data_IF_201136306791
#
_entry.id   IF_201136306791
#
_cell.length_a   1.000
_cell.length_b   1.000
_cell.length_c   1.000
_cell.angle_alpha   90.00
_cell.angle_beta   90.00
_cell.angle_gamma   90.00
#
_symmetry.space_group_name_H-M   'P 1'
#
loop_
_entity.id
_entity.type
_entity.pdbx_description
1 polymer ?
#
# COMPACT_ATOMS: atom_id res chain seq x y z
N UNK A 1 -40.24 -16.57 47.83
CA UNK A 1 -39.21 -15.60 46.95
C UNK A 1 -38.05 -16.46 46.91
N UNK A 2 -38.03 -17.02 45.61
CA UNK A 2 -36.18 -17.49 45.25
C UNK A 2 -35.34 -16.75 45.03
N UNK A 3 -34.54 -16.63 45.25
CA UNK A 3 -33.70 -15.20 45.32
C UNK A 3 -32.82 -16.00 43.78
N UNK A 4 -32.82 -15.91 42.80
CA UNK A 4 -32.09 -15.69 41.65
C UNK A 4 -30.47 -15.49 41.75
N UNK A 5 -29.60 -16.13 42.14
CA UNK A 5 -28.09 -15.55 42.69
C UNK A 5 -28.14 -14.61 41.18
N UNK A 6 -27.69 -13.01 41.88
CA UNK A 6 -26.86 -11.85 40.82
C UNK A 6 -25.78 -12.95 40.00
N UNK A 7 -24.85 -13.59 40.28
CA UNK A 7 -23.87 -14.33 39.52
C UNK A 7 -24.32 -14.95 38.35
N UNK A 8 -25.70 -16.06 37.95
CA UNK A 8 -26.05 -15.82 37.26
C UNK A 8 -26.27 -14.78 36.03
N UNK A 9 -26.67 -13.68 36.46
CA UNK A 9 -27.15 -12.77 35.58
C UNK A 9 -25.59 -11.95 35.14
N UNK A 10 -24.89 -12.34 35.78
CA UNK A 10 -23.34 -11.71 35.40
C UNK A 10 -22.34 -12.44 34.41
N UNK A 11 -22.52 -13.63 34.35
CA UNK A 11 -22.12 -14.59 33.38
C UNK A 11 -23.03 -14.52 31.96
N UNK A 12 -24.29 -14.26 32.76
CA UNK A 12 -25.00 -14.06 30.72
C UNK A 12 -24.87 -12.85 30.01
N UNK A 13 -24.23 -11.88 31.06
CA UNK A 13 -24.01 -10.60 30.14
C UNK A 13 -22.58 -10.92 29.46
N UNK A 14 -21.51 -11.17 30.48
CA UNK A 14 -20.39 -11.63 29.78
C UNK A 14 -20.27 -12.11 28.76
N UNK A 15 -20.69 -13.59 28.54
CA UNK A 15 -21.19 -14.00 27.28
C UNK A 15 -21.79 -13.51 26.46
N UNK A 16 -23.13 -12.70 26.35
CA UNK A 16 -23.53 -12.02 25.17
C UNK A 16 -22.66 -11.01 25.04
N UNK A 17 -21.59 -10.25 25.61
CA UNK A 17 -20.91 -9.45 25.31
C UNK A 17 -19.75 -9.98 24.48
N UNK A 18 -19.23 -11.31 24.78
CA UNK A 18 -18.11 -11.72 23.99
C UNK A 18 -19.07 -12.09 22.57
N UNK A 19 -19.91 -12.71 22.66
CA UNK A 19 -20.62 -13.16 21.47
C UNK A 19 -20.50 -12.10 20.39
N UNK A 20 -20.60 -11.34 20.74
CA UNK A 20 -21.26 -9.63 20.17
C UNK A 20 -19.88 -9.22 19.89
N UNK A 21 -18.94 -9.29 20.34
CA UNK A 21 -17.87 -8.67 20.21
C UNK A 21 -17.01 -9.73 18.83
N UNK A 22 -16.69 -11.03 19.10
CA UNK A 22 -16.40 -12.33 18.15
C UNK A 22 -17.27 -12.12 16.99
N UNK A 23 -18.79 -12.10 16.78
CA UNK A 23 -19.42 -11.90 15.73
C UNK A 23 -18.54 -10.49 14.97
N UNK A 24 -18.64 -9.52 15.63
CA UNK A 24 -18.45 -8.45 14.94
C UNK A 24 -16.63 -8.03 14.07
N UNK A 25 -16.34 -9.14 14.79
CA UNK A 25 -14.67 -9.74 14.75
C UNK A 25 -14.65 -10.22 13.46
N UNK A 26 -15.67 -11.46 12.92
CA UNK A 26 -15.74 -12.00 11.64
C UNK A 26 -16.41 -11.52 11.01
N UNK A 27 -17.44 -10.64 10.89
CA UNK A 27 -17.97 -10.05 9.51
C UNK A 27 -17.09 -8.63 9.49
N UNK A 28 -16.33 -8.35 10.12
CA UNK A 28 -14.89 -7.39 9.82
C UNK A 28 -13.89 -7.80 8.89
N UNK A 29 -13.93 -9.34 9.57
CA UNK A 29 -12.63 -9.97 8.64
C UNK A 29 -13.09 -10.31 7.33
N UNK A 30 -14.53 -11.07 6.64
CA UNK A 30 -14.89 -11.11 6.01
C UNK A 30 -15.28 -10.16 4.62
N UNK A 31 -15.33 -9.03 5.83
CA UNK A 31 -15.37 -7.55 4.55
C UNK A 31 -14.09 -7.01 4.56
N UNK A 32 -12.95 -7.69 5.13
CA UNK A 32 -11.64 -7.13 4.36
C UNK A 32 -11.08 -8.30 3.73
N UNK A 33 -11.16 -9.77 3.91
CA UNK A 33 -11.12 -10.34 2.57
C UNK A 33 -11.31 -10.55 1.05
N UNK A 34 -12.85 -9.92 1.57
CA UNK A 34 -13.65 -9.18 0.19
C UNK A 34 -13.11 -7.69 -0.64
N UNK A 35 -12.51 -6.58 0.03
CA UNK A 35 -11.84 -6.00 -0.09
C UNK A 35 -10.64 -6.02 -0.70
N UNK A 36 -10.14 -7.24 0.12
CA UNK A 36 -8.16 -7.08 0.03
C UNK A 36 -7.85 -9.06 -0.20
N UNK A 37 -7.97 -9.42 -1.65
CA UNK A 37 -8.19 -10.87 -2.02
C UNK A 37 -6.55 -11.53 -1.42
N UNK A 38 -5.75 -10.91 -1.28
CA UNK A 38 -4.38 -11.08 -0.51
C UNK A 38 -4.56 -11.15 0.47
N UNK A 39 -4.99 -10.86 1.02
CA UNK A 39 -5.31 -10.26 2.72
C UNK A 39 -6.12 -11.85 3.32
N UNK A 40 -5.18 -12.30 4.62
CA UNK A 40 -5.11 -13.93 5.13
C UNK A 40 -5.21 -13.24 6.25
N UNK A 41 -6.87 -13.51 7.11
CA UNK A 41 -6.83 -13.18 8.48
C UNK A 41 -6.52 -14.48 9.01
N UNK A 42 -5.65 -14.13 10.06
CA UNK A 42 -5.16 -14.83 10.97
C UNK A 42 -5.09 -14.41 12.43
N UNK A 43 -5.27 -13.18 12.02
CA UNK A 43 -5.01 -11.90 13.56
C UNK A 43 -6.34 -10.72 13.02
N UNK A 44 -6.47 -10.14 14.00
CA UNK A 44 -6.92 -8.87 13.96
C UNK A 44 -6.64 -7.91 13.26
N UNK A 45 -7.61 -7.28 12.36
CA UNK A 45 -6.95 -6.45 11.60
C UNK A 45 -7.72 -5.34 12.30
N UNK A 46 -6.36 -4.39 12.03
CA UNK A 46 -6.36 -2.62 12.86
C UNK A 46 -6.38 -1.93 11.34
N UNK A 47 -6.98 -0.78 11.44
CA UNK A 47 -7.76 0.29 10.47
C UNK A 47 -6.56 1.24 11.11
N UNK A 48 -6.23 2.53 10.13
CA UNK A 48 -6.55 3.75 10.14
C UNK A 48 -7.14 4.25 11.49
N UNK A 49 -8.49 4.21 11.54
CA UNK A 49 -8.98 5.34 12.53
C UNK A 49 -9.04 4.61 13.68
N UNK A 50 -8.76 3.15 14.22
CA UNK A 50 -8.23 2.26 15.09
C UNK A 50 -7.05 2.65 16.02
N UNK A 51 -6.02 2.59 15.43
CA UNK A 51 -4.73 2.76 15.12
C UNK A 51 -4.11 4.51 15.37
N UNK A 52 -4.86 5.42 14.69
CA UNK A 52 -4.92 6.98 14.57
C UNK A 52 -5.40 7.57 15.12
N UNK A 53 -4.74 8.52 16.08
CA UNK A 53 -5.47 9.73 16.50
C UNK A 53 -5.51 10.93 15.68
N UNK A 54 -6.63 11.23 15.35
CA UNK A 54 -6.96 12.19 14.65
C UNK A 54 -6.72 13.98 14.92
N UNK A 55 -6.17 14.68 15.00
CA UNK A 55 -5.76 16.13 14.91
C UNK A 55 -7.52 16.70 15.59
N UNK A 56 -7.32 17.56 16.65
CA UNK A 56 -8.66 18.08 16.49
C UNK A 56 -9.23 18.85 15.68
N UNK A 57 -10.72 18.73 15.31
CA UNK A 57 -11.41 19.39 14.03
C UNK A 57 -11.27 18.68 12.85
N UNK A 58 -10.10 17.92 12.66
CA UNK A 58 -10.27 17.04 11.34
C UNK A 58 -11.01 15.71 11.44
N UNK A 59 -11.45 15.28 10.40
CA UNK A 59 -11.69 14.04 10.02
C UNK A 59 -11.58 12.89 8.67
N UNK A 60 -11.70 11.90 8.85
CA UNK A 60 -11.61 10.68 7.86
C UNK A 60 -12.58 11.16 6.32
N UNK A 61 -11.72 11.24 5.77
CA UNK A 61 -12.81 11.42 4.59
C UNK A 61 -13.79 10.28 4.09
N UNK A 62 -14.95 10.71 3.41
CA UNK A 62 -15.81 9.30 3.56
C UNK A 62 -16.01 9.11 2.02
N UNK A 63 -16.53 7.94 2.12
CA UNK A 63 -16.68 7.13 -0.02
C UNK A 63 -17.11 8.01 -0.95
N UNK A 64 -17.83 9.27 -0.57
CA UNK A 64 -18.19 10.42 -1.21
C UNK A 64 -17.17 11.08 -2.38
N UNK A 65 -16.35 11.42 -1.09
CA UNK A 65 -15.36 12.15 -1.54
C UNK A 65 -14.12 11.81 -2.45
N UNK A 66 -13.94 10.18 -2.06
CA UNK A 66 -12.49 9.83 -2.85
C UNK A 66 -13.45 8.95 -4.04
N UNK A 67 -12.20 8.83 -4.92
CA UNK A 67 -12.20 7.83 -6.21
C UNK A 67 -12.24 6.12 -5.23
N UNK A 68 -12.97 5.54 -6.13
CA UNK A 68 -12.55 4.10 -5.62
C UNK A 68 -11.58 3.77 -5.59
N UNK A 69 -10.54 3.79 -6.05
CA UNK A 69 -8.91 3.70 -5.79
C UNK A 69 -8.39 4.45 -4.72
N UNK A 70 -8.86 5.31 -4.02
CA UNK A 70 -8.22 6.72 -3.24
C UNK A 70 -9.10 5.96 -1.64
N UNK A 71 -10.45 5.42 -2.25
CA UNK A 71 -10.90 4.29 -1.11
C UNK A 71 -10.55 3.85 -0.73
N UNK A 72 -10.26 2.33 -1.42
CA UNK A 72 -9.76 1.09 -1.66
C UNK A 72 -8.68 1.03 -0.75
N UNK A 73 -7.24 2.34 -1.06
CA UNK A 73 -6.19 2.40 -0.25
C UNK A 73 -6.04 3.21 1.31
N UNK A 74 -7.19 4.33 1.45
CA UNK A 74 -7.37 4.70 2.69
C UNK A 74 -7.73 3.56 3.89
N UNK A 75 -8.40 2.29 3.22
CA UNK A 75 -8.77 1.40 3.70
C UNK A 75 -7.86 0.41 4.04
N UNK A 76 -6.47 0.50 3.91
CA UNK A 76 -5.56 -0.70 3.77
C UNK A 76 -5.63 -1.35 5.58
N UNK A 77 -5.13 -2.53 5.45
CA UNK A 77 -4.76 -3.01 6.82
C UNK A 77 -3.77 -2.64 7.18
N UNK A 78 -3.66 -2.73 8.63
CA UNK A 78 -2.25 -2.12 9.38
C UNK A 78 -1.81 -3.66 10.41
N UNK A 79 -0.78 -3.75 10.60
CA UNK A 79 0.09 -4.39 11.51
C UNK A 79 -0.50 -3.90 13.04
N UNK A 80 -0.32 -4.84 13.99
CA UNK A 80 -0.14 -4.36 15.31
C UNK A 80 0.82 -3.12 15.69
N UNK A 81 0.42 -2.48 16.64
CA UNK A 81 1.61 -1.63 17.45
C UNK A 81 2.93 -1.85 17.15
N UNK A 82 3.07 -3.50 17.78
CA UNK A 82 4.76 -3.88 17.97
C UNK A 82 5.13 -4.55 17.06
N UNK A 83 4.58 -4.61 15.73
CA UNK A 83 5.37 -5.22 14.76
C UNK A 83 6.96 -4.51 14.55
N UNK A 84 7.67 -5.01 14.54
CA UNK A 84 8.77 -4.23 13.77
C UNK A 84 9.17 -4.08 12.64
N UNK A 85 9.89 -3.57 11.60
CA UNK A 85 9.60 -3.63 9.96
C UNK A 85 10.90 -4.71 10.14
N UNK A 86 10.52 -6.07 9.29
CA UNK A 86 11.32 -7.04 8.80
C UNK A 86 11.75 -6.64 7.20
N UNK A 87 12.79 -7.55 6.99
CA UNK A 87 13.45 -7.34 5.81
C UNK A 87 13.26 -8.91 5.17
N UNK A 88 13.43 -8.46 3.76
CA UNK A 88 13.03 -9.98 2.95
C UNK A 88 14.32 -10.73 3.35
N UNK A 89 15.69 -10.70 3.80
CA UNK A 89 16.57 -11.62 3.73
C UNK A 89 16.52 -12.32 5.16
N UNK A 90 15.78 -11.68 5.95
CA UNK A 90 15.59 -12.12 7.82
C UNK A 90 16.24 -10.73 8.58
N UNK A 91 15.63 -10.95 9.76
CA UNK A 91 16.08 -9.46 10.81
C UNK A 91 15.26 -8.32 10.65
N UNK A 92 15.81 -7.40 11.49
CA UNK A 92 14.50 -5.90 11.42
C UNK A 92 15.59 -5.01 10.85
N UNK A 93 14.42 -4.04 10.22
CA UNK A 93 15.59 -2.65 9.80
C UNK A 93 15.16 -1.56 10.79
N UNK A 94 13.95 -1.77 11.14
CA UNK A 94 13.74 -0.71 12.32
C UNK A 94 12.88 -1.77 13.41
N UNK A 95 13.46 -1.49 14.46
CA UNK A 95 12.17 -1.59 15.46
C UNK A 95 10.97 -0.88 15.67
N UNK A 96 10.24 -1.68 16.49
CA UNK A 96 8.90 -1.30 16.34
C UNK A 96 8.13 0.61 16.78
N UNK A 97 9.40 1.26 17.64
CA UNK A 97 9.02 2.49 18.51
C UNK A 97 9.63 3.37 17.12
N UNK A 98 10.70 3.07 16.14
CA UNK A 98 11.25 3.73 15.22
C UNK A 98 10.17 3.78 14.29
N UNK A 99 8.96 3.28 13.88
CA UNK A 99 8.04 3.61 13.14
C UNK A 99 6.89 3.76 13.72
N UNK A 100 5.61 4.42 12.94
CA UNK A 100 4.44 4.48 13.52
C UNK A 100 3.69 3.28 13.26
N UNK A 101 3.88 2.70 12.20
CA UNK A 101 2.91 1.47 11.97
C UNK A 101 3.43 0.39 10.72
N UNK A 102 3.38 -1.09 10.97
CA UNK A 102 3.69 -1.77 9.35
C UNK A 102 2.05 -1.77 8.94
N UNK A 103 2.55 -1.88 7.37
CA UNK A 103 1.50 -2.10 6.39
C UNK A 103 0.99 -3.72 6.36
N UNK A 104 -0.25 -3.88 6.64
CA UNK A 104 -0.26 -5.11 6.36
C UNK A 104 -0.62 -6.01 4.98
N UNK A 105 0.47 -5.81 4.88
CA UNK A 105 0.59 -6.15 3.31
C UNK A 105 1.57 -7.58 2.58
N UNK A 106 1.02 -8.21 1.86
CA UNK A 106 2.08 -9.90 2.23
C UNK A 106 3.05 -9.39 1.12
N UNK A 107 4.11 -9.63 1.25
CA UNK A 107 4.67 -9.63 0.34
C UNK A 107 6.72 -10.83 0.45
N UNK A 108 6.85 -11.35 -0.67
CA UNK A 108 8.35 -12.00 -0.71
C UNK A 108 9.07 -11.69 -1.15
N UNK A 109 10.48 -11.35 -1.11
CA UNK A 109 11.52 -11.05 -1.88
C UNK A 109 12.08 -10.13 -2.60
N UNK A 110 12.99 -9.72 -2.95
CA UNK A 110 14.05 -8.79 -2.91
C UNK A 110 13.52 -7.42 -3.52
N UNK A 111 12.28 -7.92 -4.28
CA UNK A 111 12.16 -6.72 -5.52
C UNK A 111 10.49 -5.76 -4.61
N UNK A 112 10.61 -5.92 -3.67
CA UNK A 112 9.42 -4.89 -2.56
C UNK A 112 10.04 -4.34 -2.34
N UNK A 113 10.98 -3.21 -2.51
CA UNK A 113 11.39 -2.24 -2.34
C UNK A 113 10.64 -1.12 -2.35
N UNK A 114 11.30 0.10 -1.97
CA UNK A 114 9.92 1.05 -2.50
C UNK A 114 9.67 1.45 -3.35
N UNK A 115 10.47 1.33 -5.06
CA UNK A 115 9.71 1.40 -5.96
C UNK A 115 8.79 0.17 -6.67
N UNK A 116 8.81 -1.00 -5.89
CA UNK A 116 8.16 -2.54 -6.03
C UNK A 116 6.89 -2.38 -5.36
N UNK A 117 6.95 -1.25 -4.53
CA UNK A 117 5.57 -1.47 -3.82
C UNK A 117 4.55 -1.08 -4.24
N UNK A 118 4.57 0.69 -4.67
CA UNK A 118 3.58 1.01 -5.65
C UNK A 118 2.61 0.25 -6.75
N UNK A 119 3.76 -0.34 -7.39
CA UNK A 119 3.89 -1.07 -8.52
C UNK A 119 2.65 -2.34 -8.28
N UNK A 120 2.75 -3.03 -6.88
CA UNK A 120 1.96 -4.18 -6.22
C UNK A 120 0.53 -3.82 -5.91
N UNK A 121 1.01 -2.69 -5.28
CA UNK A 121 -0.29 -2.27 -5.03
C UNK A 121 -1.51 -1.54 -6.16
N UNK A 122 -0.80 -1.11 -7.08
CA UNK A 122 -1.96 -1.30 -8.09
C UNK A 122 -2.32 -2.55 -9.06
N UNK A 123 -1.29 -3.53 -8.78
CA UNK A 123 -1.63 -4.46 -9.49
C UNK A 123 -2.67 -5.19 -8.68
N UNK A 124 -2.32 -5.32 -7.14
CA UNK A 124 -3.83 -6.04 -6.91
C UNK A 124 -5.16 -5.17 -6.89
N UNK A 125 -5.33 -3.78 -7.10
CA UNK A 125 -6.02 -2.92 -6.95
C UNK A 125 -6.80 -3.78 -8.32
N UNK A 126 -6.42 -4.01 -9.50
CA UNK A 126 -6.36 -4.23 -10.70
C UNK A 126 -7.24 -5.73 -10.50
N UNK A 127 -6.60 -6.14 -9.94
CA UNK A 127 -6.98 -7.52 -9.76
C UNK A 127 -8.32 -7.89 -8.68
N UNK A 128 -8.43 -6.95 -7.56
CA UNK A 128 -9.97 -6.78 -6.78
C UNK A 128 -10.41 -6.45 -7.94
N UNK A 129 -10.34 -5.70 -9.06
CA UNK A 129 -11.51 -5.37 -9.99
C UNK A 129 -11.72 -6.17 -11.38
N UNK A 130 -11.34 -7.62 -11.00
CA UNK A 130 -10.89 -8.16 -12.33
C UNK A 130 -10.29 -7.25 -13.49
N UNK A 131 -9.30 -6.63 -13.28
CA UNK A 131 -9.14 -5.51 -14.54
C UNK A 131 -7.87 -6.08 -14.74
N UNK A 132 -6.65 -7.35 -14.25
CA UNK A 132 -6.02 -7.65 -14.40
C UNK A 132 -5.29 -6.88 -16.07
N UNK A 133 -5.76 -7.20 -17.31
CA UNK A 133 -5.85 -6.85 -18.53
C UNK A 133 -5.41 -5.47 -18.79
N UNK A 134 -5.53 -4.72 -17.97
CA UNK A 134 -5.45 -3.22 -17.63
C UNK A 134 -3.44 -2.97 -17.10
N UNK A 135 -3.46 -3.93 -16.48
CA UNK A 135 -1.88 -3.65 -16.05
C UNK A 135 -0.64 -3.85 -16.75
N UNK A 136 -0.09 -2.63 -17.08
CA UNK A 136 1.02 -1.94 -17.85
C UNK A 136 1.87 -1.52 -17.27
N UNK A 137 3.18 -1.69 -17.24
CA UNK A 137 4.26 -0.82 -16.63
C UNK A 137 5.53 -0.82 -17.79
N UNK A 138 5.86 0.26 -17.77
CA UNK A 138 7.26 0.63 -18.85
C UNK A 138 8.68 0.28 -18.06
N UNK A 139 8.98 -0.71 -18.08
CA UNK A 139 10.27 -0.51 -17.74
C UNK A 139 11.32 0.20 -17.52
N UNK A 140 12.39 0.19 -17.18
CA UNK A 140 13.96 0.64 -17.23
C UNK A 140 13.99 0.78 -18.39
N UNK A 141 14.15 -0.23 -19.28
CA UNK A 141 14.76 -0.37 -20.61
C UNK A 141 13.89 -1.68 -21.27
N UNK A 142 13.14 -1.36 -22.53
CA UNK A 142 12.90 -2.39 -23.31
C UNK A 142 11.23 -2.07 -23.61
N UNK A 143 10.60 -3.12 -23.66
CA UNK A 143 9.02 -3.71 -24.29
C UNK A 143 8.04 -3.18 -22.83
N UNK A 144 7.58 -2.54 -23.37
CA UNK A 144 6.36 -2.25 -22.08
C UNK A 144 5.51 -3.83 -21.36
N UNK A 145 5.86 -4.27 -19.95
CA UNK A 145 5.04 -5.36 -19.47
C UNK A 145 3.55 -5.09 -19.50
N UNK A 146 2.99 -5.63 -20.40
CA UNK A 146 1.07 -5.68 -20.05
C UNK A 146 0.75 -7.42 -19.74
N UNK A 147 0.16 -7.52 -19.00
CA UNK A 147 -0.42 -8.88 -18.71
C UNK A 147 -0.97 -9.47 -20.27
N UNK A 148 -1.93 -9.08 -21.20
CA UNK A 148 -2.33 -9.39 -22.15
C UNK A 148 -1.17 -10.07 -23.26
N UNK A 149 -0.31 -9.03 -23.30
CA UNK A 149 0.99 -9.54 -24.07
C UNK A 149 1.91 -10.66 -23.20
N UNK A 150 2.41 -10.26 -22.05
CA UNK A 150 2.59 -11.80 -21.40
C UNK A 150 1.86 -13.07 -21.72
N UNK A 151 0.65 -13.52 -21.63
CA UNK A 151 0.30 -14.37 -21.73
C UNK A 151 0.81 -14.94 -23.28
N UNK A 152 0.88 -14.19 -24.24
CA UNK A 152 1.40 -14.92 -25.38
C UNK A 152 2.81 -14.51 -25.69
N UNK A 153 3.51 -14.62 -25.02
CA UNK A 153 5.65 -13.86 -24.78
C UNK A 153 5.80 -15.13 -24.01
N UNK A 154 7.56 -14.84 -24.65
CA UNK A 154 8.69 -15.43 -23.68
C UNK A 154 9.59 -14.18 -23.70
N UNK A 155 9.93 -14.15 -21.89
CA UNK A 155 10.68 -12.87 -21.67
C UNK A 155 11.82 -13.11 -21.69
N UNK A 156 12.89 -12.45 -22.39
CA UNK A 156 14.24 -12.30 -22.48
C UNK A 156 14.51 -11.11 -22.00
N UNK A 157 15.61 -11.24 -21.39
CA UNK A 157 16.66 -10.15 -21.17
C UNK A 157 17.71 -9.53 -22.36
N UNK A 158 18.21 -9.04 -23.08
CA UNK A 158 19.18 -8.34 -24.54
C UNK A 158 20.31 -8.32 -23.48
N UNK A 159 21.65 -8.03 -23.89
CA UNK A 159 22.69 -8.14 -23.80
C UNK A 159 22.84 -7.07 -23.32
N UNK A 160 22.16 -6.14 -23.15
CA UNK A 160 22.25 -4.50 -22.96
C UNK A 160 21.46 -4.70 -21.78
N UNK A 161 20.96 -5.90 -21.15
CA UNK A 161 19.71 -5.85 -20.09
C UNK A 161 18.20 -5.02 -20.24
N UNK A 162 18.10 -4.89 -21.71
CA UNK A 162 16.88 -4.46 -21.81
C UNK A 162 15.33 -5.84 -21.74
N UNK A 163 14.66 -5.53 -21.27
CA UNK A 163 13.02 -6.66 -21.26
C UNK A 163 12.83 -6.60 -22.87
N UNK A 164 12.57 -7.97 -23.45
CA UNK A 164 12.04 -8.49 -24.60
C UNK A 164 11.23 -9.11 -24.61
N UNK A 165 10.15 -9.13 -25.01
CA UNK A 165 8.79 -10.10 -24.98
C UNK A 165 9.18 -10.72 -26.59
N UNK A 166 8.92 -12.07 -26.73
CA UNK A 166 8.68 -12.83 -27.88
C UNK A 166 7.88 -13.79 -27.79
N UNK A 167 7.07 -13.27 -28.89
CA UNK A 167 5.65 -14.12 -29.19
C UNK A 167 6.33 -15.51 -29.18
N UNK A 168 5.42 -16.37 -28.46
CA UNK A 168 5.10 -17.80 -27.76
C UNK A 168 3.83 -18.31 -28.15
N UNK A 169 3.24 -19.62 -28.07
CA UNK A 169 1.94 -20.17 -27.71
C UNK A 169 1.76 -19.22 -26.83
N UNK A 170 0.29 -19.70 -26.40
CA UNK A 170 -0.59 -19.14 -25.29
C UNK A 170 -0.09 -19.71 -23.77
N UNK A 171 0.53 -18.84 -22.96
CA UNK A 171 0.97 -19.45 -21.57
C UNK A 171 -1.01 -19.48 -20.73
N UNK A 172 -0.04 -20.50 -19.74
CA UNK A 172 -2.00 -20.38 -18.61
C UNK A 172 -2.18 -19.05 -17.94
N UNK A 173 -3.48 -19.11 -18.19
CA UNK A 173 -3.94 -17.65 -17.15
C UNK A 173 -4.27 -17.89 -15.32
N UNK A 174 -3.26 -18.72 -15.04
CA UNK A 174 -2.96 -18.71 -13.74
C UNK A 174 -2.82 -17.72 -12.63
N UNK A 175 -3.46 -17.33 -11.96
CA UNK A 175 -2.89 -16.19 -10.62
C UNK A 175 -1.17 -16.51 -10.76
N UNK A 176 -0.26 -17.53 -10.62
CA UNK A 176 1.06 -18.04 -10.62
C UNK A 176 1.90 -17.49 -11.88
N UNK A 177 0.92 -17.13 -13.13
CA UNK A 177 1.34 -16.03 -14.13
C UNK A 177 1.49 -15.12 -14.46
N UNK A 178 0.21 -14.33 -13.47
CA UNK A 178 0.34 -12.72 -13.35
C UNK A 178 1.17 -12.23 -12.23
N UNK A 179 1.47 -13.34 -10.71
CA UNK A 179 2.43 -12.51 -9.94
C UNK A 179 4.33 -12.78 -10.03
N UNK A 180 4.35 -13.67 -11.69
CA UNK A 180 5.40 -13.80 -12.37
C UNK A 180 5.40 -13.04 -12.93
N UNK A 181 4.95 -12.13 -13.88
CA UNK A 181 4.67 -10.85 -14.65
C UNK A 181 5.15 -9.94 -13.20
N UNK A 182 4.37 -9.55 -12.84
CA UNK A 182 4.33 -8.50 -11.82
C UNK A 182 6.28 -8.42 -10.77
N UNK A 183 6.52 -9.83 -11.00
CA UNK A 183 7.62 -9.89 -10.23
C UNK A 183 8.57 -9.16 -11.34
N UNK A 184 8.30 -9.59 -12.37
CA UNK A 184 9.62 -9.39 -13.33
C UNK A 184 9.31 -7.12 -13.67
N UNK A 185 8.27 -7.01 -13.54
CA UNK A 185 7.67 -5.27 -13.72
C UNK A 185 8.54 -4.52 -12.50
N UNK A 186 8.55 -5.25 -11.20
CA UNK A 186 8.69 -4.83 -10.28
C UNK A 186 10.62 -4.94 -10.14
N UNK A 187 11.18 -5.66 -10.85
CA UNK A 187 12.65 -5.83 -10.86
C UNK A 187 13.18 -4.96 -12.19
N UNK A 188 12.27 -5.01 -12.75
CA UNK A 188 13.02 -4.35 -13.76
C UNK A 188 12.29 -2.38 -13.82
N UNK A 189 11.81 -1.94 -12.79
CA UNK A 189 11.67 -0.22 -12.75
C UNK A 189 12.38 0.00 -11.73
N UNK A 190 13.23 1.13 -12.03
CA UNK A 190 13.50 1.96 -10.97
C UNK A 190 12.45 3.31 -10.87
N UNK A 191 13.36 4.07 -10.23
CA UNK A 191 12.34 5.44 -9.83
C UNK A 191 12.25 6.47 -10.56
N UNK A 192 13.23 6.37 -12.08
CA UNK A 192 12.99 7.18 -13.26
C UNK A 192 12.01 6.45 -14.31
N UNK A 193 11.91 5.11 -14.46
CA UNK A 193 11.03 4.33 -15.01
C UNK A 193 9.58 4.42 -14.52
N UNK A 194 9.31 4.14 -12.85
CA UNK A 194 8.27 4.80 -12.70
C UNK A 194 7.32 6.29 -12.66
N UNK A 195 8.40 7.07 -13.08
CA UNK A 195 7.60 8.51 -13.09
C UNK A 195 7.22 8.12 -14.91
N UNK A 196 7.49 7.46 -15.59
CA UNK A 196 6.59 6.91 -16.93
C UNK A 196 5.70 6.38 -17.01
N UNK A 197 5.10 5.72 -15.92
CA UNK A 197 4.04 5.02 -15.76
C UNK A 197 3.15 6.36 -15.31
N UNK A 198 3.25 7.41 -14.28
CA UNK A 198 2.65 8.07 -13.52
C UNK A 198 2.24 9.77 -14.34
N UNK A 199 1.17 10.36 -14.66
CA UNK A 199 1.17 11.47 -14.43
C UNK A 199 1.68 12.60 -13.51
N UNK A 200 2.44 13.60 -13.57
CA UNK A 200 2.58 14.93 -12.93
C UNK A 200 1.95 15.46 -11.99
N UNK A 201 1.29 15.72 -10.95
CA UNK A 201 0.35 16.58 -10.54
C UNK A 201 0.84 17.82 -9.54
N UNK A 202 0.04 18.64 -9.18
CA UNK A 202 0.60 19.64 -8.27
C UNK A 202 -0.15 18.70 -6.75
N UNK A 203 0.97 19.34 -6.04
CA UNK A 203 1.00 18.88 -4.63
C UNK A 203 -0.18 18.97 -3.60
N UNK A 204 -0.49 19.90 -3.54
CA UNK A 204 -2.30 20.47 -3.40
C UNK A 204 -3.21 19.40 -3.80
N UNK A 205 -3.21 19.07 -5.16
CA UNK A 205 -4.26 17.78 -5.53
C UNK A 205 -3.99 16.54 -5.49
N UNK A 206 -2.83 16.27 -4.33
CA UNK A 206 -2.32 14.80 -3.60
C UNK A 206 -3.66 14.09 -3.03
N UNK A 207 -3.62 13.35 -3.16
CA UNK A 207 -4.82 11.90 -2.83
C UNK A 207 -3.96 10.87 -2.31
N UNK A 208 -4.84 9.98 -1.20
CA UNK A 208 -4.83 8.79 -1.58
C UNK A 208 -4.53 7.89 -2.91
N UNK A 209 -3.33 6.62 -2.81
CA UNK A 209 -2.80 6.45 -4.00
C UNK A 209 -1.98 7.13 -5.12
N UNK A 210 -1.76 8.21 -4.30
CA UNK A 210 -0.68 9.13 -5.16
C UNK A 210 0.64 8.82 -4.63
N UNK A 211 1.86 9.07 -5.23
CA UNK A 211 3.29 8.72 -5.28
C UNK A 211 3.79 10.23 -4.67
N UNK A 212 4.89 10.07 -3.87
CA UNK A 212 5.89 11.33 -4.22
C UNK A 212 7.23 10.40 -4.17
N UNK A 213 7.65 11.11 -5.68
CA UNK A 213 8.75 10.51 -5.98
C UNK A 213 10.09 11.25 -6.17
N UNK A 214 11.13 11.06 -5.40
CA UNK A 214 12.24 12.22 -5.58
C UNK A 214 13.63 11.26 -6.14
N UNK A 215 14.02 11.39 -7.09
CA UNK A 215 15.56 10.84 -7.96
C UNK A 215 16.88 11.37 -8.21
N UNK A 216 17.69 10.76 -8.11
CA UNK A 216 18.88 11.33 -8.80
C UNK A 216 18.98 11.38 -10.66
N UNK A 217 19.97 12.22 -11.16
CA UNK A 217 19.93 12.55 -12.78
C UNK A 217 20.02 10.95 -13.41
N UNK A 218 20.26 9.80 -13.19
CA UNK A 218 20.03 8.50 -13.58
C UNK A 218 18.71 7.78 -13.36
N UNK A 219 17.97 8.36 -12.13
CA UNK A 219 16.88 7.53 -11.68
C UNK A 219 17.17 6.09 -10.84
N UNK A 220 18.22 6.10 -10.61
CA UNK A 220 18.58 5.02 -9.90
C UNK A 220 18.66 5.33 -8.31
N UNK A 221 18.63 6.20 -7.72
CA UNK A 221 19.37 6.43 -6.25
C UNK A 221 17.77 7.30 -6.12
N UNK A 222 17.41 7.18 -4.78
CA UNK A 222 15.79 8.21 -4.59
C UNK A 222 14.91 7.89 -3.41
N UNK A 223 14.07 7.91 -3.59
CA UNK A 223 13.05 7.81 -2.51
C UNK A 223 11.54 7.54 -3.03
N UNK A 224 10.70 6.92 -2.62
CA UNK A 224 9.10 6.97 -3.43
C UNK A 224 8.23 6.95 -1.78
N UNK A 225 7.59 7.25 -1.56
CA UNK A 225 6.70 7.85 -0.35
C UNK A 225 5.16 7.60 -0.97
N UNK A 226 4.39 6.89 -0.39
CA UNK A 226 3.23 6.00 -0.93
C UNK A 226 1.95 6.90 -0.16
N UNK A 227 1.16 8.07 -0.48
CA UNK A 227 -0.07 8.12 -0.23
C UNK A 227 -1.40 7.37 0.41
N UNK A 228 -1.24 6.67 1.77
CA UNK A 228 -1.87 5.62 2.22
C UNK A 228 -3.26 6.51 2.73
N UNK A 229 -3.28 7.66 3.53
CA UNK A 229 -4.96 8.13 4.17
C UNK A 229 -4.71 9.80 3.60
N UNK A 230 -5.34 10.34 3.87
CA UNK A 230 -5.78 11.71 3.83
C UNK A 230 -7.16 12.24 5.32
N UNK A 231 -6.83 13.39 5.95
CA UNK A 231 -8.08 14.06 6.64
C UNK A 231 -8.59 15.18 6.39
N UNK A 232 -9.01 15.88 6.53
CA UNK A 232 -10.05 16.96 6.17
C UNK A 232 -10.24 17.46 7.52
N UNK A 233 -10.07 19.22 7.60
CA UNK A 233 -10.91 20.14 8.55
C UNK A 233 -11.97 20.61 8.19
N UNK A 234 -12.61 21.61 8.58
CA UNK A 234 -13.91 22.19 8.35
C UNK A 234 -13.68 23.71 7.57
N UNK A 235 -12.21 23.97 7.51
CA UNK A 235 -11.55 24.78 6.49
C UNK A 235 -10.75 24.41 5.63
N UNK A 236 -11.72 23.27 4.71
CA UNK A 236 -10.41 22.52 3.80
C UNK A 236 -9.36 22.02 4.06
N UNK A 237 -8.47 22.61 4.88
CA UNK A 237 -7.34 22.07 5.07
C UNK A 237 -6.71 20.63 5.38
N UNK A 238 -5.95 20.18 4.60
CA UNK A 238 -5.62 18.33 4.46
C UNK A 238 -4.34 18.28 5.13
N UNK A 239 -4.47 16.77 6.03
CA UNK A 239 -3.35 16.49 6.07
C UNK A 239 -3.25 15.28 5.52
N UNK A 240 -2.20 14.92 5.64
CA UNK A 240 -1.40 13.20 4.89
C UNK A 240 -0.93 12.29 5.69
N UNK A 241 -1.35 11.03 5.57
CA UNK A 241 -0.05 10.05 6.06
C UNK A 241 0.43 9.16 4.71
N UNK A 242 1.33 8.79 5.06
CA UNK A 242 2.19 8.21 3.92
C UNK A 242 3.08 6.96 4.33
N UNK A 243 3.09 5.92 3.66
CA UNK A 243 4.06 5.25 3.23
C UNK A 243 4.82 4.32 2.64
N UNK A 244 6.27 4.08 2.82
CA UNK A 244 7.26 3.76 1.93
C UNK A 244 8.16 2.15 2.68
N UNK A 245 8.38 2.39 1.56
CA UNK A 245 9.64 0.32 1.65
C UNK A 245 11.11 1.01 1.90
N UNK A 246 12.03 0.09 1.65
CA UNK A 246 12.94 0.23 1.32
C UNK A 246 14.20 -0.39 0.48
N UNK A 247 15.33 0.39 0.20
CA UNK A 247 15.69 0.18 -1.01
C UNK A 247 16.48 -1.57 -0.81
N UNK A 248 16.53 -2.01 0.27
CA UNK A 248 17.16 -3.31 0.32
C UNK A 248 16.10 -4.62 0.62
N UNK A 249 14.67 -3.89 0.24
CA UNK A 249 13.15 -4.51 0.52
C UNK A 249 12.95 -5.11 1.83
N UNK A 250 11.61 -4.49 2.56
CA UNK A 250 11.83 -4.60 4.07
C UNK A 250 9.79 -4.50 3.67
N UNK A 251 9.18 -5.15 5.20
CA UNK A 251 7.84 -4.68 5.11
C UNK A 251 7.71 -3.09 4.39
N UNK A 252 6.59 -2.70 3.95
CA UNK A 252 5.56 -1.75 3.33
C UNK A 252 5.31 -0.67 5.13
N UNK A 253 5.87 0.24 5.52
CA UNK A 253 5.73 0.93 6.56
C UNK A 253 5.38 2.15 6.57
N UNK A 254 4.97 2.96 7.44
CA UNK A 254 4.34 4.13 8.13
C UNK A 254 5.42 4.56 8.55
N UNK A 255 6.44 5.92 8.32
CA UNK A 255 7.59 6.21 8.77
C UNK A 255 7.10 6.90 10.29
N UNK A 256 8.02 7.51 11.32
CA UNK A 256 7.54 8.07 12.42
C UNK A 256 8.14 9.34 11.90
N UNK A 257 6.83 10.27 11.49
CA UNK A 257 7.00 11.73 10.93
C UNK A 257 6.92 13.03 11.85
N UNK A 258 6.75 12.19 13.13
CA UNK A 258 6.02 13.05 14.19
C UNK A 258 7.18 12.42 15.30
N UNK A 259 7.10 13.13 16.36
CA UNK A 259 7.57 12.76 17.78
C UNK A 259 6.66 11.23 18.60
N UNK A 260 5.11 11.63 18.35
CA UNK A 260 4.25 11.03 18.40
C UNK A 260 3.71 9.73 16.89
N UNK A 261 3.83 8.40 17.46
CA UNK A 261 3.91 7.25 16.72
C UNK A 261 2.43 6.98 16.55
N UNK A 262 1.47 7.64 17.16
CA UNK A 262 -0.19 7.49 17.02
C UNK A 262 -0.41 8.98 16.11
N UNK A 263 0.39 10.04 15.62
CA UNK A 263 -0.27 10.70 14.82
C UNK A 263 1.00 11.08 13.44
N UNK A 264 0.58 10.16 12.48
CA UNK A 264 1.45 10.09 11.42
C UNK A 264 1.13 11.24 10.50
N UNK A 265 0.18 11.75 10.64
CA UNK A 265 -0.43 13.08 9.97
C UNK A 265 0.81 14.45 9.65
N UNK A 266 0.86 14.89 8.65
CA UNK A 266 1.71 15.80 8.09
C UNK A 266 1.02 16.79 7.00
N UNK A 267 1.82 17.83 6.69
CA UNK A 267 1.32 19.10 5.63
C UNK A 267 1.64 18.61 4.35
N UNK A 268 1.11 19.67 3.23
CA UNK A 268 1.59 19.24 2.00
C UNK A 268 3.32 19.73 2.27
N UNK A 269 3.53 20.72 2.76
CA UNK A 269 4.91 21.60 2.50
C UNK A 269 5.83 20.44 3.32
N UNK A 270 5.48 19.57 4.34
CA UNK A 270 6.26 18.62 4.75
C UNK A 270 6.20 17.61 4.51
N UNK A 271 5.26 17.15 3.16
CA UNK A 271 5.14 15.79 2.07
C UNK A 271 6.09 16.31 1.09
N UNK A 272 6.63 17.69 0.71
CA UNK A 272 7.48 17.97 -0.18
C UNK A 272 9.09 18.09 0.21
N UNK A 273 9.22 18.25 1.51
CA UNK A 273 10.09 18.05 2.31
C UNK A 273 11.35 16.73 2.25
N UNK A 274 9.88 15.81 1.58
CA UNK A 274 10.44 14.27 2.18
C UNK A 274 11.20 13.94 0.70
N UNK A 275 11.27 14.41 -0.63
CA UNK A 275 11.75 14.20 -1.87
C UNK A 275 12.14 15.62 -2.27
N UNK A 276 12.41 16.92 -1.67
CA UNK A 276 13.19 17.75 -1.97
C UNK A 276 14.45 17.94 -2.11
N UNK A 277 15.59 16.70 -1.83
CA UNK A 277 16.63 16.96 -1.55
C UNK A 277 17.11 16.11 -3.13
N UNK A 278 16.28 15.71 -4.03
CA UNK A 278 16.60 14.93 -4.93
C UNK A 278 16.26 16.14 -6.40
N UNK A 279 17.11 16.06 -7.21
CA UNK A 279 17.11 17.04 -8.44
C UNK A 279 16.15 16.98 -9.24
N UNK A 280 15.46 15.40 -9.09
CA UNK A 280 14.24 15.07 -9.75
C UNK A 280 12.78 15.16 -8.52
N UNK A 281 11.99 15.68 -8.83
CA UNK A 281 10.83 15.30 -7.60
C UNK A 281 9.89 16.21 -8.21
N UNK A 282 8.74 15.44 -7.55
CA UNK A 282 7.48 16.08 -7.60
C UNK A 282 6.60 14.81 -6.97
N UNK A 283 5.34 15.16 -7.46
CA UNK A 283 3.98 14.41 -6.91
C UNK A 283 2.98 13.72 -8.18
N UNK A 284 2.78 12.55 -8.15
CA UNK A 284 2.57 11.87 -9.39
C UNK A 284 1.31 11.00 -8.94
N UNK A 285 0.21 10.87 -10.18
CA UNK A 285 -0.73 9.94 -9.55
C UNK A 285 -0.84 8.57 -10.67
N UNK A 286 -1.41 7.66 -10.58
CA UNK A 286 -1.74 6.42 -11.52
C UNK A 286 -2.36 6.80 -12.41
N UNK A 287 -2.02 6.67 -13.76
CA UNK A 287 -3.18 6.50 -14.94
C UNK A 287 -3.57 5.53 -14.98
N UNK A 288 -4.69 4.96 -14.10
CA UNK A 288 -5.84 3.81 -13.82
C UNK A 288 -6.92 4.32 -14.67
N UNK A 289 -6.72 3.56 -16.01
CA UNK A 289 -8.37 3.88 -16.92
C UNK A 289 -10.04 3.75 -16.04
#
# INVERSE_FOLDING_TARGET
>A
MRFIPLYLLLIVCITLTANSKAESGKQMAAAFEEKYPFFTMKDTAFTFDSEFNLPDGYRYMDSTELTSYQYWISGFPLWHRYKPVGIWKGGKRFEADEVSRVVNLPWKGQNFDDVGFPIYILAEYLRHLHRESELAIIPRLGDTLDYPTWLHSKFVLTGLGAVKLIRVEQRDTSVYEYYKLLDIMMRHSIYKSLTANVDSIPIENIAPGDLLIGHDKQGRKGSVYFVMNMIINKSGEKLYCVATGCPEACDFHIPLMNLNRDNPWIDANRLQELISDYPFYGAFRWRIP
#
